data_IF_000588435947
#
_entry.id   IF_000588435947
#
_cell.length_a   1.000
_cell.length_b   1.000
_cell.length_c   1.000
_cell.angle_alpha   90.00
_cell.angle_beta   90.00
_cell.angle_gamma   90.00
#
_symmetry.space_group_name_H-M   'P 1'
#
loop_
_entity.id
_entity.type
_entity.pdbx_description
1 polymer ?
#
# COMPACT_ATOMS: atom_id res chain seq x y z
N UNK A 1 6.13 20.36 6.92
CA UNK A 1 4.83 19.66 6.95
C UNK A 1 4.73 18.38 7.88
N UNK A 2 3.88 18.10 8.31
CA UNK A 2 3.29 17.35 8.72
C UNK A 2 3.27 15.54 7.53
N UNK A 3 4.09 14.75 8.04
CA UNK A 3 4.20 13.38 6.98
C UNK A 3 2.55 13.31 6.88
N UNK A 4 2.12 12.52 5.41
CA UNK A 4 0.72 11.80 5.33
C UNK A 4 1.02 10.34 5.71
N UNK A 5 -0.26 10.00 6.01
CA UNK A 5 -0.38 8.12 6.59
C UNK A 5 -1.36 7.74 5.48
N UNK A 6 -0.84 7.03 4.01
CA UNK A 6 -1.49 6.40 3.22
C UNK A 6 -1.63 4.71 3.18
N UNK A 7 -3.44 4.56 3.76
CA UNK A 7 -3.54 3.09 4.09
C UNK A 7 -3.94 2.73 2.43
N UNK A 8 -3.31 1.08 2.53
CA UNK A 8 -3.51 0.83 0.91
C UNK A 8 -4.32 -0.49 1.33
N UNK A 9 -5.28 -0.85 1.13
CA UNK A 9 -6.63 -1.68 1.29
C UNK A 9 -7.23 -2.45 0.53
N UNK A 10 -8.01 -3.72 0.15
CA UNK A 10 -8.59 -4.28 -0.72
C UNK A 10 -9.72 -5.24 -0.09
N UNK A 11 -10.96 -5.36 -0.22
CA UNK A 11 -11.87 -6.28 -0.06
C UNK A 11 -11.69 -7.78 -0.15
N UNK A 12 -10.36 -8.06 -1.16
CA UNK A 12 -10.03 -9.49 -1.40
C UNK A 12 -8.33 -9.40 -1.58
N UNK A 13 -7.73 -11.11 -1.01
CA UNK A 13 -6.50 -11.43 -1.08
C UNK A 13 -6.30 -11.05 -2.77
N UNK A 14 -5.12 -11.31 -3.12
CA UNK A 14 -4.37 -11.81 -4.12
C UNK A 14 -4.44 -9.84 -5.06
N UNK A 15 -5.31 -9.02 -4.84
CA UNK A 15 -5.29 -7.62 -5.32
C UNK A 15 -4.14 -6.69 -5.97
N UNK A 16 -3.16 -7.40 -5.25
CA UNK A 16 -1.76 -6.57 -5.43
C UNK A 16 -1.50 -5.31 -4.62
N UNK A 17 -2.07 -5.35 -3.19
CA UNK A 17 -1.62 -4.12 -2.13
C UNK A 17 0.11 -4.34 -1.85
N UNK A 18 0.46 -5.32 -1.20
CA UNK A 18 1.49 -5.32 -1.10
C UNK A 18 2.22 -4.78 -2.10
N UNK A 19 2.52 -5.28 -3.46
CA UNK A 19 3.25 -5.17 -4.46
C UNK A 19 2.83 -3.18 -4.79
N UNK A 20 1.66 -3.01 -4.95
CA UNK A 20 1.43 -1.70 -4.62
C UNK A 20 2.17 -0.55 -4.11
N UNK A 21 2.32 -0.95 -2.62
CA UNK A 21 2.63 -0.51 -1.53
C UNK A 21 4.44 -0.33 -1.85
N UNK A 22 4.67 -1.34 -2.13
CA UNK A 22 6.09 -1.74 -2.51
C UNK A 22 6.52 -0.61 -3.57
N UNK A 23 5.91 -0.79 -4.69
CA UNK A 23 6.22 -0.17 -5.93
C UNK A 23 5.95 1.24 -5.56
N UNK A 24 4.94 2.13 -5.03
CA UNK A 24 4.64 3.21 -4.58
C UNK A 24 5.90 4.11 -3.80
N UNK A 25 6.04 3.03 -2.71
CA UNK A 25 6.99 3.47 -1.59
C UNK A 25 8.37 3.64 -2.64
N UNK A 26 8.20 2.97 -3.21
CA UNK A 26 10.01 2.84 -4.38
C UNK A 26 10.08 4.24 -4.82
N UNK A 27 8.73 4.32 -5.69
CA UNK A 27 8.67 5.37 -6.56
C UNK A 27 9.03 7.18 -5.43
N UNK A 28 7.83 6.75 -4.50
CA UNK A 28 7.97 7.98 -3.64
C UNK A 28 9.65 8.71 -2.86
N UNK A 29 10.31 7.50 -2.51
CA UNK A 29 11.35 7.72 -2.44
C UNK A 29 12.62 8.12 -3.66
N UNK A 30 12.38 7.34 -5.03
CA UNK A 30 13.34 7.91 -5.85
C UNK A 30 12.66 9.13 -6.35
N UNK A 31 11.67 9.99 -5.57
CA UNK A 31 11.68 11.65 -5.69
C UNK A 31 12.41 12.27 -5.12
N UNK A 32 12.34 11.72 -3.85
CA UNK A 32 13.32 12.29 -2.52
C UNK A 32 12.77 12.79 -1.48
N UNK A 33 11.34 11.73 -1.78
CA UNK A 33 10.96 11.86 -0.36
C UNK A 33 11.28 10.84 0.75
N UNK A 34 11.16 11.09 1.97
CA UNK A 34 11.55 10.05 3.42
C UNK A 34 10.22 9.21 3.35
N UNK A 35 10.46 7.66 2.74
CA UNK A 35 9.25 7.11 2.97
C UNK A 35 9.31 5.81 4.11
N UNK A 36 8.40 5.80 4.67
CA UNK A 36 8.04 4.44 5.59
C UNK A 36 6.90 3.54 5.11
N UNK A 37 7.43 1.95 3.93
CA UNK A 37 6.31 1.52 4.02
C UNK A 37 5.71 0.26 5.57
N UNK A 38 4.90 0.34 5.67
CA UNK A 38 4.49 -0.28 6.95
C UNK A 38 3.82 -1.69 6.95
N UNK A 39 3.83 -1.97 6.74
CA UNK A 39 3.36 -3.82 7.14
C UNK A 39 1.83 -3.52 8.23
N UNK A 40 0.78 -3.89 7.85
CA UNK A 40 -0.32 -4.00 9.07
C UNK A 40 -0.92 -5.66 8.92
N UNK A 41 0.05 -6.65 8.12
CA UNK A 41 -0.66 -8.28 8.13
C UNK A 41 -0.03 -8.85 9.32
N UNK A 42 -0.69 -8.79 9.60
CA UNK A 42 -0.34 -9.94 11.56
C UNK A 42 -0.17 -11.35 10.81
N UNK A 43 0.81 -12.14 10.79
CA UNK A 43 0.91 -13.15 10.73
C UNK A 43 1.41 -13.43 8.84
N UNK A 44 1.63 -13.39 7.90
CA UNK A 44 2.20 -13.36 7.00
C UNK A 44 3.36 -12.37 6.34
N UNK A 45 3.29 -11.21 6.80
CA UNK A 45 4.80 -10.43 6.24
C UNK A 45 5.26 -10.48 5.46
N UNK A 46 4.53 -9.99 4.20
CA UNK A 46 4.90 -9.90 2.99
C UNK A 46 5.45 -9.02 2.22
N UNK A 47 5.54 -7.57 2.72
CA UNK A 47 6.44 -6.35 2.61
C UNK A 47 7.87 -6.39 2.67
N UNK A 48 8.04 -6.96 3.38
CA UNK A 48 9.62 -7.24 3.38
C UNK A 48 10.40 -8.41 2.07
N UNK A 49 9.64 -9.30 1.67
CA UNK A 49 10.10 -9.89 0.53
C UNK A 49 9.62 -8.93 -0.60
N UNK A 50 8.87 -8.26 -0.53
CA UNK A 50 8.76 -7.32 -1.82
C UNK A 50 9.42 -5.98 -2.03
N UNK A 51 10.07 -5.74 -0.57
CA UNK A 51 10.80 -5.13 -0.65
C UNK A 51 12.43 -5.33 -0.62
N UNK A 52 12.99 -6.89 -0.85
CA UNK A 52 14.10 -7.71 -0.41
C UNK A 52 14.61 -7.38 0.24
N UNK A 53 13.72 -6.90 1.76
CA UNK A 53 14.08 -6.46 3.27
C UNK A 53 14.13 -7.82 4.27
N UNK A 54 14.05 -9.06 3.68
CA UNK A 54 13.74 -10.01 4.61
C UNK A 54 14.29 -10.62 5.43
N UNK A 55 14.33 -10.89 6.69
CA UNK A 55 15.17 -10.99 8.01
C UNK A 55 15.54 -9.38 8.52
N UNK A 56 15.54 -8.80 8.57
CA UNK A 56 16.71 -7.35 8.40
C UNK A 56 15.95 -6.86 9.84
N UNK A 57 14.61 -7.21 10.07
CA UNK A 57 13.79 -6.52 10.62
C UNK A 57 13.56 -7.44 12.73
N UNK A 58 14.38 -6.59 13.27
CA UNK A 58 14.43 -7.63 14.83
C UNK A 58 13.28 -7.04 15.55
N UNK A 59 12.87 -5.83 15.36
CA UNK A 59 11.73 -5.05 16.16
C UNK A 59 10.37 -5.46 15.05
N UNK A 60 9.44 -4.94 15.52
CA UNK A 60 8.11 -4.77 14.76
C UNK A 60 7.16 -3.69 15.19
N UNK A 61 5.74 -3.06 14.64
CA UNK A 61 5.17 -2.20 14.65
C UNK A 61 4.79 -2.06 16.18
N UNK A 62 4.62 -3.41 16.54
CA UNK A 62 3.87 -3.94 18.08
C UNK A 62 4.70 -3.28 19.22
N UNK A 63 5.83 -3.39 18.80
CA UNK A 63 6.76 -2.98 19.75
C UNK A 63 7.19 -1.29 20.22
N UNK A 64 6.64 -0.83 18.51
CA UNK A 64 6.86 0.66 18.82
C UNK A 64 5.84 1.01 19.35
N UNK A 65 4.27 0.73 18.89
CA UNK A 65 2.93 1.15 19.40
C UNK A 65 2.76 0.85 20.78
N UNK A 66 3.17 0.00 21.45
CA UNK A 66 3.31 -0.35 22.78
C UNK A 66 4.86 0.14 23.65
N UNK A 67 5.28 1.01 23.11
CA UNK A 67 6.42 1.64 23.58
C UNK A 67 7.27 0.79 24.67
N UNK A 68 7.77 -0.35 23.80
CA UNK A 68 8.62 -1.15 23.97
C UNK A 68 10.27 -0.73 23.92
N UNK A 69 10.31 -0.18 22.15
CA UNK A 69 11.11 0.19 21.85
C UNK A 69 11.03 1.41 20.89
N UNK A 70 12.06 2.81 20.84
CA UNK A 70 11.95 3.74 20.20
C UNK A 70 12.03 3.26 18.60
N UNK A 71 10.95 3.72 17.47
CA UNK A 71 10.51 3.77 16.47
C UNK A 71 12.07 3.54 15.37
N UNK A 72 12.83 4.18 15.95
CA UNK A 72 14.32 4.29 14.88
C UNK A 72 15.12 3.09 15.05
N UNK A 73 14.50 2.12 16.39
CA UNK A 73 15.38 0.73 16.20
C UNK A 73 14.40 -0.58 15.73
N UNK A 74 13.28 0.14 15.13
CA UNK A 74 12.59 -0.60 14.38
C UNK A 74 12.57 -1.04 13.08
N UNK A 75 12.50 0.47 12.58
CA UNK A 75 12.16 0.85 11.35
C UNK A 75 14.26 0.35 10.96
N UNK A 76 13.53 -0.48 9.42
CA UNK A 76 14.89 -0.57 8.62
C UNK A 76 15.31 0.50 7.05
N UNK A 77 16.49 0.52 7.03
CA UNK A 77 16.48 1.46 5.70
C UNK A 77 16.88 0.85 5.09
N UNK A 78 16.27 0.26 3.62
CA UNK A 78 16.69 0.43 2.44
C UNK A 78 18.27 0.12 1.82
N UNK A 79 19.23 -0.94 1.76
CA UNK A 79 20.56 -0.58 1.20
C UNK A 79 20.55 0.32 0.23
N UNK A 80 19.77 -0.11 -1.04
CA UNK A 80 19.77 0.38 -2.18
C UNK A 80 19.35 1.37 -2.95
N UNK A 81 17.88 1.99 -1.75
CA UNK A 81 17.15 2.71 -2.27
C UNK A 81 17.47 3.67 -0.89
N UNK A 82 17.68 5.39 -1.21
CA UNK A 82 18.33 6.14 -0.19
C UNK A 82 16.51 6.59 -0.10
N UNK A 83 15.94 6.77 1.16
CA UNK A 83 15.07 7.39 1.58
C UNK A 83 13.98 6.42 1.76
N UNK A 84 14.34 5.28 1.39
CA UNK A 84 13.14 4.00 1.89
C UNK A 84 13.37 2.89 2.60
N UNK A 85 11.95 3.41 3.42
CA UNK A 85 12.45 2.45 4.88
C UNK A 85 11.36 1.62 5.35
N UNK A 86 11.04 0.40 6.11
CA UNK A 86 10.50 -0.75 6.02
C UNK A 86 9.84 -0.61 8.08
N UNK A 87 8.58 -1.17 8.33
CA UNK A 87 8.75 -1.30 9.43
C UNK A 87 7.69 -2.44 9.51
N UNK A 88 8.23 -3.42 9.95
CA UNK A 88 7.08 -4.99 9.36
C UNK A 88 5.94 -4.93 11.02
N UNK A 89 5.05 -6.09 10.38
CA UNK A 89 4.06 -6.45 11.19
C UNK A 89 4.72 -7.85 12.16
N UNK A 90 4.18 -7.46 13.47
CA UNK A 90 4.89 -8.65 14.11
C UNK A 90 4.18 -10.34 13.39
N UNK A 91 5.06 -11.28 13.47
CA UNK A 91 4.58 -12.63 13.07
C UNK A 91 3.71 -13.39 13.85
N UNK A 92 3.67 -13.30 15.37
CA UNK A 92 2.98 -13.48 16.33
C UNK A 92 2.41 -12.61 17.01
N UNK A 93 0.96 -12.29 17.56
CA UNK A 93 0.82 -11.06 18.78
C UNK A 93 1.42 -11.56 19.92
N UNK A 94 2.65 -10.73 20.74
CA UNK A 94 2.83 -11.05 21.91
C UNK A 94 2.61 -9.89 23.15
N UNK A 95 1.89 -10.79 23.80
CA UNK A 95 1.40 -9.89 25.00
C UNK A 95 0.27 -9.15 24.66
N UNK A 96 -0.36 -7.58 25.58
CA UNK A 96 -1.28 -7.17 25.15
C UNK A 96 -1.96 -6.59 23.78
N UNK A 97 -2.83 -6.58 23.29
CA UNK A 97 -3.72 -6.26 21.76
C UNK A 97 -3.25 -4.85 22.19
N UNK A 98 -2.42 -4.79 20.31
CA UNK A 98 -2.35 -2.69 20.07
C UNK A 98 -3.81 -2.60 20.06
N UNK A 99 -4.07 -1.37 20.71
CA UNK A 99 -5.14 -0.37 20.27
C UNK A 99 -5.23 0.49 19.35
N UNK A 100 -6.44 1.15 18.46
CA UNK A 100 -5.87 2.04 17.58
C UNK A 100 -5.82 3.19 18.11
N UNK A 101 -5.67 3.20 19.61
CA UNK A 101 -5.26 4.65 20.48
C UNK A 101 -3.76 4.68 20.10
N UNK A 102 -3.09 3.31 20.34
CA UNK A 102 -1.72 3.13 20.71
C UNK A 102 -1.07 3.30 19.21
N UNK A 103 -2.22 2.51 18.41
CA UNK A 103 -1.35 2.99 16.77
C UNK A 103 -1.40 3.93 16.15
N UNK A 104 -2.61 4.96 16.60
CA UNK A 104 -2.42 6.39 15.97
C UNK A 104 -1.16 7.06 17.27
N UNK A 105 -1.10 6.92 18.16
CA UNK A 105 0.11 7.21 19.19
C UNK A 105 1.50 7.39 18.28
N UNK A 106 1.76 6.00 17.82
CA UNK A 106 2.48 5.80 16.70
C UNK A 106 2.77 6.41 15.44
N UNK A 107 1.85 6.67 14.93
CA UNK A 107 1.48 7.17 13.30
C UNK A 107 1.49 9.18 13.81
N UNK A 108 1.52 9.40 14.97
CA UNK A 108 2.31 10.77 15.29
C UNK A 108 3.38 10.59 15.31
N UNK A 109 4.26 9.59 16.14
CA UNK A 109 5.72 9.89 15.52
C UNK A 109 6.40 9.64 14.29
N UNK A 110 5.56 8.74 13.65
CA UNK A 110 6.06 8.46 11.99
C UNK A 110 5.99 9.60 11.49
N UNK A 111 4.81 10.79 11.77
CA UNK A 111 4.88 12.14 10.73
C UNK A 111 5.62 12.90 10.89
N UNK A 112 6.24 12.51 12.25
CA UNK A 112 7.39 13.39 12.62
C UNK A 112 8.73 13.45 11.41
N UNK A 113 8.72 12.31 11.33
CA UNK A 113 9.91 11.86 10.70
C UNK A 113 10.09 11.17 9.10
N UNK A 114 8.70 11.37 8.97
CA UNK A 114 8.54 10.86 6.84
C UNK A 114 7.82 11.41 6.33
N UNK A 115 8.02 12.20 5.44
CA UNK A 115 7.03 12.69 4.39
C UNK A 115 5.80 11.77 4.25
N UNK A 116 5.79 10.12 4.12
CA UNK A 116 4.78 9.48 3.38
C UNK A 116 4.96 8.49 4.28
N UNK A 117 4.22 7.83 4.69
CA UNK A 117 3.99 6.55 5.48
C UNK A 117 3.02 5.67 4.51
N UNK A 118 3.10 4.66 4.12
CA UNK A 118 2.54 3.18 3.84
C UNK A 118 2.13 2.38 4.65
N UNK A 119 0.60 2.37 4.65
CA UNK A 119 0.32 1.05 5.51
C UNK A 119 -0.42 0.29 4.37
N UNK A 120 0.30 -1.01 4.32
CA UNK A 120 0.04 -2.17 3.38
C UNK A 120 -0.91 -2.88 4.90
N UNK A 121 -2.47 -2.73 4.30
CA UNK A 121 -3.52 -3.44 5.08
C UNK A 121 -3.22 -5.39 4.86
N UNK A 122 -3.96 -6.13 5.70
CA UNK A 122 -4.22 -7.65 5.46
C UNK A 122 -5.55 -7.21 4.15
N UNK A 123 -5.78 -8.33 3.81
CA UNK A 123 -7.27 -8.90 2.94
C UNK A 123 -8.26 -8.73 4.23
N UNK A 124 -9.40 -8.15 3.42
CA UNK A 124 -10.76 -8.40 4.07
C UNK A 124 -10.83 -6.86 5.17
N UNK A 125 -11.59 -7.12 6.34
CA UNK A 125 -12.45 -5.88 7.05
C UNK A 125 -11.85 -6.35 8.68
N UNK A 126 -10.71 -6.76 8.67
CA UNK A 126 -10.40 -7.77 9.92
C UNK A 126 -9.25 -6.24 10.64
N UNK A 127 -8.99 -6.79 12.01
CA UNK A 127 -8.69 -6.04 12.55
C UNK A 127 -6.99 -5.07 12.14
N UNK A 128 -6.72 -5.80 12.28
CA UNK A 128 -5.30 -5.44 10.57
C UNK A 128 -5.52 -4.16 10.02
N UNK A 129 -6.73 -4.11 9.23
CA UNK A 129 -7.36 -3.47 8.30
C UNK A 129 -7.82 -2.02 9.41
N UNK A 130 -8.67 -2.30 10.15
CA UNK A 130 -9.13 -1.11 11.30
C UNK A 130 -8.29 -0.48 11.86
N UNK A 131 -6.72 -1.02 12.05
CA UNK A 131 -5.66 -0.31 12.63
C UNK A 131 -4.80 0.44 11.44
N UNK A 132 -5.15 -0.29 9.76
CA UNK A 132 -4.54 1.01 8.95
C UNK A 132 -4.90 1.61 8.62
N UNK A 133 -6.64 1.94 8.77
CA UNK A 133 -7.16 3.34 8.53
C UNK A 133 -6.97 4.00 9.59
N UNK A 134 -7.33 3.75 10.66
CA UNK A 134 -8.16 4.69 12.03
C UNK A 134 -7.39 6.02 12.11
N UNK A 135 -5.62 5.68 11.47
CA UNK A 135 -4.88 6.62 11.47
C UNK A 135 -4.82 7.04 10.13
N UNK A 136 -5.39 6.88 8.93
CA UNK A 136 -4.66 7.50 7.89
C UNK A 136 -5.57 8.60 7.33
N UNK A 137 -4.78 9.00 6.42
CA UNK A 137 -5.25 10.74 5.85
C UNK A 137 -5.65 10.55 4.53
N UNK A 138 -5.70 9.15 4.16
CA UNK A 138 -6.08 9.29 2.97
C UNK A 138 -6.24 7.19 2.83
N UNK A 139 -7.40 7.02 2.17
CA UNK A 139 -6.66 5.10 1.82
C UNK A 139 -6.98 5.04 0.35
N UNK A 140 -6.41 3.95 -0.43
CA UNK A 140 -6.17 4.04 -1.23
C UNK A 140 -6.82 2.40 -2.06
N UNK A 141 -7.83 1.95 -2.16
CA UNK A 141 -9.12 0.76 -2.11
C UNK A 141 -8.00 0.30 -3.78
N UNK A 142 -7.66 -1.10 -3.18
CA UNK A 142 -7.13 -1.89 -4.73
C UNK A 142 -8.08 -2.65 -4.94
N UNK A 143 -8.50 -2.75 -6.20
CA UNK A 143 -9.19 -4.06 -7.13
C UNK A 143 -8.95 -4.45 -8.57
N UNK A 144 -8.77 -5.51 -8.96
CA UNK A 144 -9.27 -5.88 -10.14
C UNK A 144 -9.83 -5.38 -11.11
N UNK A 145 -10.05 -6.03 -12.39
CA UNK A 145 -10.99 -5.32 -13.20
C UNK A 145 -12.46 -6.37 -13.57
N UNK A 146 -12.09 -7.66 -12.59
CA UNK A 146 -13.29 -8.99 -12.28
C UNK A 146 -14.76 -8.13 -11.27
N UNK A 147 -15.77 -8.76 -12.05
CA UNK A 147 -17.06 -8.59 -11.23
C UNK A 147 -16.59 -8.73 -9.71
N UNK A 148 -16.01 -9.95 -9.19
CA UNK A 148 -16.02 -10.12 -8.03
C UNK A 148 -15.30 -9.28 -6.64
N UNK A 149 -14.40 -8.74 -7.26
CA UNK A 149 -13.25 -7.99 -7.23
C UNK A 149 -13.53 -6.74 -6.61
N UNK A 150 -14.53 -6.19 -8.05
CA UNK A 150 -15.62 -4.91 -8.02
C UNK A 150 -16.20 -4.39 -6.83
N UNK A 151 -16.97 -5.91 -6.84
CA UNK A 151 -17.94 -5.89 -5.60
C UNK A 151 -17.42 -5.80 -4.35
N UNK A 152 -15.93 -6.46 -3.68
CA UNK A 152 -15.54 -6.43 -2.72
C UNK A 152 -15.27 -5.21 -2.38
N UNK A 153 -14.68 -4.41 -3.05
CA UNK A 153 -14.46 -3.06 -3.56
C UNK A 153 -15.63 -2.22 -2.97
N UNK A 154 -16.77 -2.40 -3.17
CA UNK A 154 -17.61 -1.35 -3.48
C UNK A 154 -17.88 -1.99 -1.44
N UNK A 155 -18.07 -2.80 -1.20
CA UNK A 155 -18.16 -3.33 0.28
C UNK A 155 -17.03 -2.53 1.24
N UNK A 156 -15.81 -2.63 0.81
CA UNK A 156 -14.78 -2.02 1.39
C UNK A 156 -14.85 -0.52 1.67
N UNK A 157 -15.30 -0.35 0.67
CA UNK A 157 -15.33 1.56 0.38
C UNK A 157 -16.93 1.70 1.70
N UNK A 158 -17.90 1.29 1.57
CA UNK A 158 -19.23 1.13 2.22
C UNK A 158 -18.64 0.96 3.54
N UNK A 159 -17.87 0.30 4.06
CA UNK A 159 -17.17 0.21 5.94
C UNK A 159 -16.01 1.06 5.97
N UNK A 160 -15.30 1.45 5.22
CA UNK A 160 -14.58 2.71 5.53
C UNK A 160 -14.78 4.17 5.46
N UNK A 161 -16.22 4.25 4.45
CA UNK A 161 -17.31 5.76 4.79
C UNK A 161 -17.68 5.61 6.64
N UNK A 162 -18.14 4.38 7.09
CA UNK A 162 -18.52 4.52 8.29
C UNK A 162 -17.17 4.55 9.35
N UNK A 163 -16.25 4.15 9.33
CA UNK A 163 -14.85 4.19 9.83
C UNK A 163 -14.41 6.22 9.48
N UNK A 164 -15.19 7.15 8.76
CA UNK A 164 -14.95 8.24 8.88
C UNK A 164 -13.58 8.58 7.94
N UNK A 165 -12.80 7.24 7.73
CA UNK A 165 -11.52 7.77 6.69
C UNK A 165 -11.46 8.36 5.38
N UNK A 166 -10.49 9.15 5.64
CA UNK A 166 -9.95 10.60 5.12
C UNK A 166 -10.92 10.74 3.47
N UNK A 167 -9.79 10.62 2.34
CA UNK A 167 -9.94 10.42 1.10
C UNK A 167 -9.61 9.50 0.56
N UNK A 168 -10.91 8.76 0.03
CA UNK A 168 -10.71 7.53 -0.55
C UNK A 168 -10.50 8.12 -2.24
N UNK A 169 -9.51 7.20 -2.50
CA UNK A 169 -9.09 6.86 -4.29
C UNK A 169 -9.12 5.28 -4.54
N UNK A 170 -9.27 5.19 -5.65
CA UNK A 170 -9.38 3.96 -5.95
C UNK A 170 -7.64 3.65 -7.29
N UNK A 171 -7.64 2.08 -6.90
CA UNK A 171 -6.83 1.75 -7.70
C UNK A 171 -6.89 0.68 -8.63
N UNK A 172 -6.99 0.41 -10.04
CA UNK A 172 -7.43 -0.76 -10.92
C UNK A 172 -6.11 -1.59 -11.27
N UNK A 173 -5.94 -2.44 -10.63
CA UNK A 173 -4.76 -3.37 -10.50
C UNK A 173 -4.83 -4.37 -11.45
N UNK A 174 -3.65 -5.31 -11.96
CA UNK A 174 -3.40 -6.03 -12.53
C UNK A 174 -4.50 -6.26 -13.96
N UNK A 175 -4.34 -5.30 -14.75
CA UNK A 175 -5.62 -4.64 -16.08
C UNK A 175 -5.11 -5.88 -17.25
N UNK A 176 -5.64 -6.27 -17.85
CA UNK A 176 -5.33 -6.98 -18.87
C UNK A 176 -6.53 -6.07 -19.96
N UNK A 177 -5.95 -5.95 -21.04
CA UNK A 177 -6.49 -5.18 -22.05
C UNK A 177 -7.70 -6.12 -22.75
N UNK A 178 -7.12 -7.31 -23.06
CA UNK A 178 -7.64 -8.98 -23.91
C UNK A 178 -9.02 -9.27 -22.82
N UNK A 179 -8.93 -8.63 -21.34
CA UNK A 179 -9.87 -9.55 -20.73
C UNK A 179 -10.86 -8.52 -20.32
N UNK A 180 -10.66 -6.77 -20.65
CA UNK A 180 -11.76 -6.17 -20.58
C UNK A 180 -12.32 -6.03 -21.88
N UNK A 181 -11.65 -5.85 -23.05
CA UNK A 181 -12.36 -6.44 -24.42
C UNK A 181 -13.42 -7.35 -24.37
N UNK A 182 -12.73 -8.89 -23.56
CA UNK A 182 -14.00 -9.82 -23.19
C UNK A 182 -15.07 -9.75 -22.25
N UNK A 183 -14.73 -8.88 -21.54
CA UNK A 183 -15.88 -8.79 -20.07
C UNK A 183 -16.57 -7.50 -20.89
N UNK A 184 -16.64 -6.85 -22.00
CA UNK A 184 -17.61 -5.66 -22.19
C UNK A 184 -17.52 -4.74 -21.16
N UNK A 185 -16.33 -4.75 -20.69
CA UNK A 185 -15.78 -3.62 -19.61
C UNK A 185 -15.17 -2.61 -19.69
N UNK A 186 -15.32 -1.31 -18.96
CA UNK A 186 -14.35 -0.59 -19.00
C UNK A 186 -14.05 0.19 -17.68
N UNK A 187 -12.29 0.83 -17.77
CA UNK A 187 -12.24 1.13 -16.28
C UNK A 187 -13.24 2.47 -15.63
N UNK A 188 -13.63 2.88 -16.60
CA UNK A 188 -14.90 3.95 -16.26
C UNK A 188 -15.77 3.10 -15.19
N UNK A 189 -16.30 1.66 -15.78
CA UNK A 189 -17.55 1.23 -14.73
C UNK A 189 -16.90 0.36 -13.41
N UNK A 190 -15.39 0.71 -13.48
CA UNK A 190 -14.99 0.07 -12.28
C UNK A 190 -15.03 1.10 -11.40
N UNK A 191 -14.66 2.67 -11.22
CA UNK A 191 -14.78 3.41 -10.95
C UNK A 191 -16.22 3.65 -10.54
N UNK A 192 -17.38 3.77 -11.33
CA UNK A 192 -18.70 4.50 -11.33
C UNK A 192 -19.15 3.00 -10.23
N UNK A 193 -19.16 1.67 -9.95
CA UNK A 193 -19.00 0.74 -9.23
C UNK A 193 -18.16 0.92 -8.35
N UNK A 194 -17.40 1.45 -7.89
CA UNK A 194 -16.38 1.39 -6.60
C UNK A 194 -17.11 3.02 -5.91
N UNK A 195 -18.09 4.10 -7.14
CA UNK A 195 -18.26 4.91 -6.50
C UNK A 195 -17.02 5.73 -6.04
N UNK A 196 -15.67 6.13 -6.49
CA UNK A 196 -14.50 6.66 -6.01
C UNK A 196 -13.53 6.84 -7.14
N UNK A 197 -13.18 8.44 -7.32
CA UNK A 197 -11.89 8.72 -7.84
C UNK A 197 -11.07 7.80 -8.10
N UNK A 198 -10.16 7.82 -9.44
CA UNK A 198 -9.59 7.03 -10.10
C UNK A 198 -8.06 7.17 -9.66
N UNK A 199 -7.36 6.92 -9.14
CA UNK A 199 -5.51 7.47 -8.39
C UNK A 199 -4.47 6.89 -9.92
N UNK A 200 -5.18 5.74 -10.45
CA UNK A 200 -3.97 5.02 -10.85
C UNK A 200 -4.59 3.65 -11.81
N UNK A 201 -4.34 3.60 -12.70
CA UNK A 201 -4.40 1.88 -13.62
C UNK A 201 -2.72 1.34 -13.59
N UNK A 202 -3.14 0.12 -13.64
CA UNK A 202 -1.97 -0.60 -13.15
C UNK A 202 -2.32 -2.05 -14.01
N UNK A 203 -1.04 -2.19 -15.04
CA UNK A 203 -1.38 -2.92 -16.25
C UNK A 203 -0.64 -4.58 -15.42
N UNK A 204 -1.24 -5.91 -16.06
CA UNK A 204 -0.83 -6.63 -15.26
C UNK A 204 0.62 -7.12 -16.09
N UNK A 205 1.65 -7.11 -15.19
CA UNK A 205 3.28 -7.19 -15.56
C UNK A 205 4.04 -8.75 -15.24
N UNK A 206 4.22 -9.07 -16.10
CA UNK A 206 5.09 -10.49 -15.57
C UNK A 206 6.32 -10.37 -14.95
N UNK A 207 7.11 -9.21 -14.98
CA UNK A 207 8.50 -8.62 -14.64
C UNK A 207 7.98 -8.64 -12.63
N UNK A 208 6.72 -8.55 -12.46
CA UNK A 208 6.60 -8.15 -11.09
C UNK A 208 6.79 -10.17 -9.94
N UNK A 209 6.70 -10.60 -10.08
CA UNK A 209 6.32 -12.17 -10.12
C UNK A 209 8.25 -12.51 -9.63
N UNK A 210 8.70 -11.96 -10.76
CA UNK A 210 10.57 -12.08 -11.07
C UNK A 210 10.76 -11.82 -9.81
N UNK A 211 10.27 -9.94 -10.13
CA UNK A 211 10.99 -9.07 -9.10
C UNK A 211 10.99 -9.56 -7.55
N UNK A 212 9.87 -9.70 -7.43
CA UNK A 212 9.48 -10.57 -5.61
C UNK A 212 10.18 -11.53 -5.24
N UNK A 213 10.25 -12.58 -6.23
CA UNK A 213 11.40 -13.95 -6.40
C UNK A 213 12.80 -13.65 -5.98
N UNK A 214 12.98 -12.85 -6.66
CA UNK A 214 14.20 -12.27 -6.56
C UNK A 214 14.97 -11.35 -5.32
N UNK A 215 13.62 -10.90 -4.45
CA UNK A 215 13.68 -9.54 -3.39
C UNK A 215 14.52 -8.48 -3.79
N UNK A 216 14.04 -7.68 -5.27
CA UNK A 216 14.57 -6.52 -5.87
C UNK A 216 13.05 -5.79 -5.98
N UNK A 217 12.83 -4.65 -5.46
CA UNK A 217 11.94 -3.94 -5.84
C UNK A 217 11.73 -3.69 -7.89
N UNK A 218 10.97 -4.01 -8.27
CA UNK A 218 10.67 -3.77 -9.72
C UNK A 218 11.24 -2.67 -10.25
N UNK A 219 10.94 -1.49 -9.68
CA UNK A 219 11.57 0.09 -10.03
C UNK A 219 12.72 0.17 -10.39
N UNK A 220 13.84 -0.67 -9.68
CA UNK A 220 15.23 -1.00 -9.73
C UNK A 220 15.73 -1.58 -11.04
N UNK A 221 14.72 -2.53 -11.48
CA UNK A 221 14.54 -2.86 -13.33
C UNK A 221 13.88 -2.70 -14.15
N UNK A 222 12.99 -1.79 -13.85
CA UNK A 222 11.89 -1.14 -15.23
C UNK A 222 11.19 -0.08 -14.90
N UNK A 223 11.34 0.81 -16.31
CA UNK A 223 10.67 1.72 -16.59
C UNK A 223 9.25 2.00 -16.98
N UNK A 224 8.81 0.86 -17.53
CA UNK A 224 7.67 0.86 -18.27
C UNK A 224 7.10 -0.17 -17.54
N UNK A 225 5.39 -0.69 -17.59
CA UNK A 225 4.42 -1.52 -17.09
C UNK A 225 4.17 -1.15 -16.20
N UNK A 226 4.04 -1.77 -15.19
CA UNK A 226 3.52 -1.52 -13.36
C UNK A 226 4.63 -0.78 -13.18
N UNK A 227 5.72 -0.54 -13.35
CA UNK A 227 6.51 0.29 -12.90
C UNK A 227 6.28 2.12 -13.23
N UNK A 228 6.24 2.51 -14.18
CA UNK A 228 5.29 3.89 -14.85
C UNK A 228 4.18 3.76 -14.54
N UNK A 229 3.51 2.89 -13.94
CA UNK A 229 2.19 3.12 -13.37
C UNK A 229 2.50 3.40 -11.59
N UNK A 230 3.18 2.80 -11.01
CA UNK A 230 3.83 2.91 -9.50
C UNK A 230 4.04 4.78 -9.76
N UNK A 231 4.97 5.23 -10.68
CA UNK A 231 5.78 6.57 -10.41
C UNK A 231 4.28 7.24 -10.99
N UNK A 232 3.30 6.66 -11.51
CA UNK A 232 2.16 8.12 -11.87
C UNK A 232 1.62 8.37 -10.44
N UNK A 233 1.30 7.22 -9.83
CA UNK A 233 0.43 6.96 -8.72
C UNK A 233 1.19 7.98 -7.45
N UNK A 234 2.22 8.13 -7.35
CA UNK A 234 3.47 8.72 -6.58
C UNK A 234 3.08 10.29 -6.75
N UNK A 235 3.53 10.56 -8.11
CA UNK A 235 3.42 11.65 -8.23
C UNK A 235 1.92 12.12 -7.71
N UNK A 236 1.01 11.48 -8.41
CA UNK A 236 -1.06 12.07 -7.97
C UNK A 236 -1.14 12.10 -6.27
N UNK A 237 -0.42 10.88 -5.64
CA UNK A 237 -0.19 10.99 -4.03
C UNK A 237 0.55 12.15 -3.23
N UNK A 238 1.51 13.00 -4.24
CA UNK A 238 1.99 14.10 -4.03
C UNK A 238 1.28 15.41 -4.43
N UNK A 239 -0.08 15.39 -5.07
CA UNK A 239 -0.36 16.04 -5.76
C UNK A 239 -0.44 17.01 -7.28
N UNK A 240 0.82 16.29 -7.73
CA UNK A 240 1.08 16.25 -8.89
C UNK A 240 0.18 15.75 -10.10
N UNK A 241 0.45 16.63 -11.66
CA UNK A 241 -0.14 15.80 -12.34
C UNK A 241 0.49 14.87 -13.29
N UNK A 242 -0.22 13.64 -13.75
CA UNK A 242 0.58 12.31 -14.30
C UNK A 242 -1.15 11.51 -15.09
N UNK A 243 -0.10 11.55 -16.30
CA UNK A 243 -0.87 10.71 -17.40
C UNK A 243 -1.79 9.35 -16.43
N UNK A 244 -2.97 9.31 -16.83
CA UNK A 244 -3.25 7.45 -16.28
C UNK A 244 -2.68 6.64 -17.66
N UNK A 245 -1.92 5.92 -17.25
CA UNK A 245 -1.48 4.76 -17.93
C UNK A 245 -2.06 4.42 -19.47
N UNK A 246 -1.75 4.17 -20.47
CA UNK A 246 -2.79 3.84 -21.22
C UNK A 246 -2.48 2.14 -21.63
N UNK A 247 -3.30 1.31 -21.33
CA UNK A 247 -3.43 -0.38 -21.43
C UNK A 247 -3.13 -0.43 -22.68
N UNK A 248 -2.03 -1.08 -23.27
CA UNK A 248 -1.60 -1.81 -24.59
C UNK A 248 -1.72 -3.12 -25.02
#
# INVERSE_FOLDING_TARGET
MSGQCIAVVSGKGGTGKTSLTAGVGTALAQSGKRVLCMDCDIGLRNLDLALGLTDRALMDFSDVALDRCPLEAAVVAHPSIPNLYLLTAPVRMRGPAVTEEDFRRMLRKIRQQFDFCLLDAPAGLGLGVRLAVCGADRCVVVTTQDASSLRDAQHTVMELRQFGSGRLHLVVNRVRKKLLHSMHATIDDAMDKAGLPLIGVVPEDDALPVSLNQGTPLLLRSYNGAASAYRNIAIRLQGGKAPLLRIR
#
